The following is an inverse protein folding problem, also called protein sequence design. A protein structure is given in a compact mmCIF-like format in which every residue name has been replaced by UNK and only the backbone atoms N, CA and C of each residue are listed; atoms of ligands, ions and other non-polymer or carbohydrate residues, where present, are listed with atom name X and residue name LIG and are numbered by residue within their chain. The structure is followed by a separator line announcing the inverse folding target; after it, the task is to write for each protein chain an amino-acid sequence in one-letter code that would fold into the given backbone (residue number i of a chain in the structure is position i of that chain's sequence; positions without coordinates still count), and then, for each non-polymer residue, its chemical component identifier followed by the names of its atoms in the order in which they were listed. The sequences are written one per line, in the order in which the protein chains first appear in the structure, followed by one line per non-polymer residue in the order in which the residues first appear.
data_IF_664711192759
#
_entry.id   IF_664711192759
#
_cell.length_a   1.000
_cell.length_b   1.000
_cell.length_c   1.000
_cell.angle_alpha   90.00
_cell.angle_beta   90.00
_cell.angle_gamma   90.00
#
_symmetry.space_group_name_H-M   'P 1'
#
loop_
_entity.id
_entity.type
_entity.pdbx_description
1 polymer ?
#
# COMPACT_ATOMS: atom_id res chain seq x y z
N UNK A 1 3.59 5.32 19.46
CA UNK A 1 3.24 7.04 18.43
C UNK A 1 1.93 5.91 17.61
N UNK A 2 0.65 6.60 17.63
CA UNK A 2 -0.24 6.37 16.60
C UNK A 2 0.48 6.75 15.30
N UNK A 3 0.23 5.44 14.20
CA UNK A 3 0.86 6.08 13.09
C UNK A 3 -0.22 7.13 12.22
N UNK A 4 -0.15 7.59 11.21
CA UNK A 4 -0.62 8.53 10.53
C UNK A 4 -0.90 7.95 9.00
N UNK A 5 -1.84 7.17 8.85
CA UNK A 5 -1.06 6.41 7.31
C UNK A 5 -1.30 7.50 6.08
N UNK A 6 -2.75 8.35 6.59
CA UNK A 6 -3.04 9.25 5.53
C UNK A 6 -1.59 9.59 5.16
N UNK A 7 -0.74 10.38 6.16
CA UNK A 7 0.52 11.73 6.05
C UNK A 7 1.79 10.63 5.27
N UNK A 8 1.85 8.72 6.13
CA UNK A 8 2.65 8.03 5.52
C UNK A 8 2.84 7.92 4.19
N UNK A 9 1.22 7.70 3.90
CA UNK A 9 0.86 7.34 2.31
C UNK A 9 1.45 8.38 1.20
N UNK A 10 1.07 9.67 1.70
CA UNK A 10 2.11 11.01 0.45
C UNK A 10 3.41 11.11 0.18
N UNK A 11 4.18 10.50 1.72
CA UNK A 11 5.52 10.83 1.84
C UNK A 11 5.79 9.67 1.21
N UNK A 12 5.48 8.27 1.38
CA UNK A 12 6.00 7.37 1.08
C UNK A 12 6.14 7.36 -0.85
N UNK A 13 4.88 7.95 -1.26
CA UNK A 13 4.88 7.72 -2.52
C UNK A 13 5.55 9.51 -3.14
N UNK A 14 5.38 10.32 -2.75
CA UNK A 14 6.37 11.41 -3.24
C UNK A 14 7.95 10.96 -3.08
N UNK A 15 9.02 10.17 -2.09
CA UNK A 15 9.44 9.63 -2.31
C UNK A 15 9.67 8.46 -3.13
N UNK A 16 9.42 7.51 -3.52
CA UNK A 16 9.46 6.77 -4.53
C UNK A 16 9.55 6.88 -6.11
N UNK A 17 8.97 8.10 -5.70
CA UNK A 17 8.56 8.59 -7.41
C UNK A 17 10.34 9.69 -7.22
N UNK A 18 10.56 10.20 -6.49
CA UNK A 18 12.07 11.00 -6.38
C UNK A 18 12.85 10.22 -6.54
N UNK A 19 13.05 8.54 -6.14
CA UNK A 19 13.98 7.66 -6.20
C UNK A 19 13.89 6.68 -7.78
N UNK A 20 13.09 6.71 -8.93
CA UNK A 20 12.41 6.17 -9.45
C UNK A 20 12.78 7.19 -10.83
N UNK A 21 12.59 8.51 -10.85
CA UNK A 21 13.42 9.35 -11.40
C UNK A 21 14.48 9.45 -11.32
N UNK A 22 15.42 9.00 -10.59
CA UNK A 22 17.31 9.38 -10.36
C UNK A 22 17.56 8.28 -11.42
N UNK A 23 17.83 7.08 -11.00
CA UNK A 23 18.82 6.41 -11.95
C UNK A 23 17.99 4.72 -11.39
N UNK A 24 18.48 3.99 -12.31
CA UNK A 24 17.91 2.44 -12.27
C UNK A 24 18.36 1.80 -11.10
N UNK A 25 19.65 2.44 -10.77
CA UNK A 25 20.20 1.63 -9.43
C UNK A 25 18.93 2.00 -7.93
N UNK A 26 18.20 2.67 -8.42
CA UNK A 26 17.32 3.13 -6.85
C UNK A 26 15.90 2.44 -7.79
N UNK A 27 15.86 1.98 -8.73
CA UNK A 27 14.44 1.12 -8.27
C UNK A 27 13.67 0.37 -7.45
N UNK A 28 14.83 -0.81 -6.70
CA UNK A 28 14.28 -1.34 -5.65
C UNK A 28 13.46 -0.44 -4.51
N UNK A 29 14.48 0.37 -4.32
CA UNK A 29 14.39 1.24 -3.54
C UNK A 29 13.08 2.01 -3.58
N UNK A 30 12.20 2.54 -4.78
CA UNK A 30 11.44 3.02 -5.22
C UNK A 30 10.20 2.24 -5.28
N UNK A 31 10.37 0.60 -5.89
CA UNK A 31 9.61 -0.08 -5.64
C UNK A 31 9.30 -0.77 -4.22
N UNK A 32 9.82 -0.68 -3.23
CA UNK A 32 9.86 -1.13 -1.69
C UNK A 32 8.35 0.57 -1.34
N UNK A 33 9.15 1.37 -1.46
CA UNK A 33 8.26 2.72 -0.93
C UNK A 33 6.86 2.69 -1.38
N UNK A 34 6.87 2.16 -2.76
CA UNK A 34 5.32 1.90 -3.76
C UNK A 34 4.64 1.02 -2.64
N UNK A 35 5.39 -0.10 -2.18
CA UNK A 35 4.26 -0.74 -1.63
C UNK A 35 3.85 -0.46 -0.57
N UNK A 36 4.73 0.28 0.47
CA UNK A 36 4.21 1.30 1.33
C UNK A 36 3.40 2.20 1.49
N UNK A 37 3.94 2.68 0.22
CA UNK A 37 2.44 4.33 0.18
C UNK A 37 0.90 3.57 -0.06
N UNK A 38 1.07 2.29 -1.09
CA UNK A 38 0.03 1.67 -1.26
C UNK A 38 -0.97 1.12 0.48
N UNK A 39 0.03 0.56 0.60
CA UNK A 39 -0.51 -0.39 2.49
C UNK A 39 -0.88 0.89 3.16
N UNK A 40 0.00 1.94 3.41
CA UNK A 40 -0.82 3.09 4.16
C UNK A 40 -2.15 3.68 3.62
N UNK A 41 -2.26 3.93 1.82
CA UNK A 41 -3.82 4.48 1.84
C UNK A 41 -4.66 3.37 2.25
N UNK A 42 -4.30 2.44 1.73
CA UNK A 42 -5.38 1.21 1.71
C UNK A 42 -6.05 1.14 3.47
N UNK A 43 -5.10 1.63 4.19
CA UNK A 43 -4.89 1.01 5.98
C UNK A 43 -6.12 2.57 6.11
N UNK A 44 -5.60 3.64 5.81
CA UNK A 44 -6.30 5.18 5.68
C UNK A 44 -7.50 5.09 5.29
N UNK A 45 -8.21 4.26 4.31
CA UNK A 45 -9.64 4.03 3.92
C UNK A 45 -10.03 3.03 4.39
N UNK A 46 -9.54 2.30 4.73
CA UNK A 46 -10.64 0.78 6.04
C UNK A 46 -11.07 1.92 7.31
N UNK A 47 -9.57 2.44 7.60
CA UNK A 47 -9.94 3.20 8.93
C UNK A 47 -11.08 4.78 8.93
N UNK A 48 -11.14 4.93 7.39
CA UNK A 48 -12.06 5.96 7.49
C UNK A 48 -13.47 5.93 7.14
N UNK A 49 -14.20 4.07 7.07
CA UNK A 49 -15.01 3.56 6.81
C UNK A 49 -15.26 2.73 8.24
N UNK A 50 -14.24 2.57 9.05
CA UNK A 50 -14.81 2.24 10.37
C UNK A 50 -14.41 0.70 10.43
N UNK A 51 -13.53 0.15 9.23
CA UNK A 51 -12.72 -1.76 8.60
C UNK A 51 -12.24 -1.80 9.43
N UNK A 52 -10.86 -0.82 9.91
CA UNK A 52 -10.06 -0.73 10.74
C UNK A 52 -9.91 0.15 11.60
N UNK A 53 -9.48 -0.38 12.99
CA UNK A 53 -9.20 0.40 14.04
C UNK A 53 -7.85 0.48 14.28
N UNK A 54 -7.26 1.20 15.78
CA UNK A 54 -6.16 1.19 16.19
C UNK A 54 -6.00 0.87 17.75
N UNK A 55 -5.20 -0.13 17.68
CA UNK A 55 -5.06 -0.26 19.39
C UNK A 55 -4.20 1.08 19.99
N UNK A 56 -4.47 1.02 21.52
CA UNK A 56 -3.97 2.41 22.40
C UNK A 56 -2.23 2.11 21.38
N UNK A 57 -1.62 1.54 21.27
CA UNK A 57 -0.49 1.13 21.34
C UNK A 57 -0.25 1.39 19.39
N UNK A 58 -1.39 2.00 18.43
CA UNK A 58 -1.27 2.38 17.68
C UNK A 58 -0.88 0.95 16.63
N UNK A 59 -1.42 -0.16 16.93
CA UNK A 59 -1.37 -1.67 15.74
C UNK A 59 -2.64 -1.26 14.95
N UNK A 60 -2.89 -1.44 13.64
CA UNK A 60 -4.00 -1.62 12.77
C UNK A 60 -4.87 -2.89 14.09
N UNK A 61 -6.26 -2.93 14.26
CA UNK A 61 -7.31 -4.11 14.52
C UNK A 61 -7.85 -3.80 13.67
N UNK A 62 -8.76 -5.09 13.37
CA UNK A 62 -9.58 -5.44 12.51
C UNK A 62 -10.77 -6.07 13.58
N UNK A 63 -11.84 -5.22 13.85
CA UNK A 63 -13.11 -5.68 14.93
C UNK A 63 -13.54 -7.35 13.88
N UNK A 64 -13.45 -7.66 12.96
CA UNK A 64 -14.17 -8.23 11.91
C UNK A 64 -13.56 -9.59 11.11
N UNK A 65 -12.10 -9.34 10.97
CA UNK A 65 -11.53 -10.39 10.20
C UNK A 65 -10.10 -11.02 11.33
N UNK A 66 -9.68 -12.21 10.72
CA UNK A 66 -8.53 -12.43 11.29
C UNK A 66 -7.40 -12.30 10.29
N UNK A 67 -7.41 -11.04 9.96
CA UNK A 67 -6.71 -10.08 8.69
C UNK A 67 -5.22 -10.39 9.33
N UNK A 68 -4.09 -10.93 8.68
CA UNK A 68 -2.84 -9.85 9.23
C UNK A 68 -2.81 -8.35 9.39
N UNK A 69 -1.90 -7.63 10.33
CA UNK A 69 -1.49 -6.31 10.33
C UNK A 69 -0.57 -5.86 8.69
N UNK A 70 -0.70 -6.87 7.58
CA UNK A 70 0.34 -7.09 6.64
C UNK A 70 0.84 -5.53 5.92
N UNK A 71 1.70 -5.85 5.17
CA UNK A 71 1.94 -5.70 4.04
C UNK A 71 1.39 -5.84 2.71
N UNK A 72 1.60 -5.17 1.61
CA UNK A 72 1.40 -5.83 0.55
C UNK A 72 1.55 -7.30 0.19
N UNK A 73 1.06 -8.69 -0.40
CA UNK A 73 0.01 -7.92 -1.26
C UNK A 73 -1.27 -8.30 -0.38
N UNK A 74 -1.08 -9.17 1.00
CA UNK A 74 -2.44 -9.24 1.63
C UNK A 74 -3.10 -7.94 1.82
N UNK A 75 -3.12 -6.79 2.42
CA UNK A 75 -3.52 -5.89 2.71
C UNK A 75 -4.43 -5.37 1.29
N UNK A 76 -4.16 -5.42 0.16
CA UNK A 76 -4.81 -5.25 -0.74
C UNK A 76 -5.68 -6.59 -1.42
N UNK A 77 -5.85 -7.74 -1.33
CA UNK A 77 -6.45 -8.95 -0.86
C UNK A 77 -7.82 -8.51 0.02
N UNK A 78 -7.18 -8.08 0.94
CA UNK A 78 -7.62 -7.20 2.12
C UNK A 78 -9.18 -6.61 1.58
N UNK A 79 -8.41 -5.43 1.06
CA UNK A 79 -9.11 -4.47 0.95
C UNK A 79 -9.98 -4.83 -0.28
N UNK A 80 -9.93 -5.46 -1.31
CA UNK A 80 -10.78 -6.28 -1.84
C UNK A 80 -11.86 -6.83 -1.69
N UNK A 81 -11.72 -7.70 -0.56
CA UNK A 81 -12.73 -8.70 0.22
C UNK A 81 -13.80 -7.88 1.15
N UNK A 82 -13.44 -6.54 1.35
CA UNK A 82 -14.32 -5.49 1.51
C UNK A 82 -15.19 -4.97 0.62
N UNK A 83 -14.35 -4.45 -0.30
CA UNK A 83 -14.82 -3.63 -1.61
C UNK A 83 -16.01 -4.59 -2.17
N UNK A 84 -16.08 -5.64 -2.36
CA UNK A 84 -17.17 -6.62 -2.91
C UNK A 84 -18.10 -6.51 -2.01
N UNK A 85 -17.99 -5.96 -0.78
CA UNK A 85 -19.10 -6.36 0.25
C UNK A 85 -19.77 -4.45 1.00
N UNK A 86 -19.05 -3.81 0.62
CA UNK A 86 -19.29 -2.52 0.84
C UNK A 86 -18.99 -1.93 -0.29
N UNK A 87 -20.19 -0.84 -0.77
CA UNK A 87 -20.32 -0.05 -1.79
C UNK A 87 -20.01 1.54 -1.75
N UNK A 88 -19.89 1.52 -0.38
CA UNK A 88 -18.94 2.82 -0.05
C UNK A 88 -17.65 3.00 0.10
N UNK A 89 -16.77 1.91 -0.55
CA UNK A 89 -15.18 1.85 -0.43
C UNK A 89 -15.10 2.01 -1.91
N UNK A 90 -13.99 3.17 -2.28
CA UNK A 90 -13.70 3.28 -3.70
C UNK A 90 -13.09 1.99 -4.11
N UNK A 91 -13.64 1.96 -5.54
CA UNK A 91 -12.83 0.76 -6.50
C UNK A 91 -11.92 0.93 -7.10
N UNK A 92 -10.95 -0.57 -6.82
CA UNK A 92 -9.65 -0.28 -7.05
C UNK A 92 -9.83 -1.99 -7.72
N UNK A 93 -8.76 -2.18 -8.95
CA UNK A 93 -8.56 -2.95 -9.76
C UNK A 93 -8.42 -4.58 -8.93
N UNK A 94 -9.70 -5.46 -9.83
CA UNK A 94 -9.80 -6.91 -8.56
C UNK A 94 -8.20 -7.72 -8.71
N UNK A 95 -7.41 -7.57 -9.32
CA UNK A 95 -6.37 -7.96 -9.81
C UNK A 95 -5.01 -7.60 -8.89
N UNK A 96 -4.23 -7.98 -8.21
CA UNK A 96 -3.37 -7.81 -6.99
C UNK A 96 -2.02 -7.42 -7.72
N UNK A 97 -1.80 -5.92 -7.99
CA UNK A 97 -0.77 -5.70 -8.50
C UNK A 97 0.60 -6.12 -7.83
N UNK A 98 0.83 -6.31 -6.66
CA UNK A 98 1.65 -6.89 -5.62
C UNK A 98 1.76 -8.33 -5.07
N UNK A 99 1.49 -9.09 -6.29
CA UNK A 99 1.57 -10.61 -6.02
C UNK A 99 3.50 -11.03 -5.68
N UNK A 100 3.89 -10.38 -6.95
CA UNK A 100 5.70 -10.31 -6.11
C UNK A 100 6.15 -9.48 -5.56
N UNK A 101 5.56 -8.37 -4.60
CA UNK A 101 6.58 -7.25 -3.56
C UNK A 101 6.23 -8.31 -1.98
N UNK A 102 7.60 -7.92 -1.90
CA UNK A 102 8.14 -8.74 -0.23
C UNK A 102 8.46 -7.52 0.58
N UNK A 103 7.93 -7.58 1.89
CA UNK A 103 8.14 -5.95 2.52
C UNK A 103 10.24 -6.81 2.99
N UNK A 104 10.37 -7.82 2.92
CA UNK A 104 11.62 -8.80 2.83
C UNK A 104 12.80 -8.63 1.72
N UNK A 105 11.73 -7.75 0.71
CA UNK A 105 12.80 -7.06 -0.65
C UNK A 105 13.77 -6.02 -0.24
N UNK A 106 13.69 -5.49 1.26
CA UNK A 106 14.56 -4.64 1.54
C UNK A 106 15.90 -4.96 1.14
N UNK A 107 15.94 -6.54 1.71
CA UNK A 107 17.23 -7.02 2.31
C UNK A 107 17.90 -7.59 0.89
N UNK A 108 17.16 -7.73 -0.03
CA UNK A 108 17.71 -8.49 -1.41
C UNK A 108 18.45 -7.40 -2.08
N UNK A 109 19.33 -7.47 -3.44
CA UNK A 109 20.23 -7.03 -4.14
C UNK A 109 19.40 -6.52 -5.16
N UNK A 110 18.12 -6.52 -4.87
CA UNK A 110 17.40 -5.26 -6.08
C UNK A 110 17.56 -6.07 -7.25
N UNK A 111 18.35 -7.16 -7.75
CA UNK A 111 18.24 -7.71 -9.28
C UNK A 111 17.54 -7.85 -9.92
N UNK A 112 16.08 -8.23 -8.64
CA UNK A 112 14.89 -8.86 -9.49
C UNK A 112 13.78 -7.89 -9.73
N UNK A 113 14.23 -6.29 -9.67
CA UNK A 113 13.03 -5.16 -9.82
C UNK A 113 13.28 -4.40 -11.28
N UNK A 114 12.82 -4.72 -11.77
CA UNK A 114 13.13 -3.91 -13.10
C UNK A 114 11.98 -3.03 -13.13
N UNK A 115 11.86 -1.86 -14.48
CA UNK A 115 11.28 -1.14 -14.83
C UNK A 115 9.98 -0.67 -14.86
N UNK A 116 9.92 -2.23 -15.21
CA UNK A 116 8.33 -2.79 -15.52
C UNK A 116 7.39 -3.03 -14.05
N UNK A 117 8.49 -3.90 -13.56
CA UNK A 117 7.87 -4.41 -11.80
C UNK A 117 7.48 -2.53 -11.00
N UNK A 118 8.21 -1.59 -11.40
CA UNK A 118 8.74 -0.66 -10.43
C UNK A 118 6.82 0.43 -11.06
N UNK A 119 6.97 0.27 -12.57
CA UNK A 119 5.69 1.12 -13.04
C UNK A 119 4.39 0.16 -12.44
N UNK A 120 4.65 -0.89 -12.76
CA UNK A 120 2.92 -1.47 -12.11
C UNK A 120 2.69 -1.58 -10.63
N UNK A 121 4.00 -1.34 -9.80
CA UNK A 121 3.48 -1.10 -8.25
C UNK A 121 3.46 0.78 -8.71
N UNK A 122 4.36 1.57 -8.76
CA UNK A 122 3.52 2.87 -8.95
C UNK A 122 2.01 3.37 -9.72
N UNK A 123 1.52 3.10 -10.47
CA UNK A 123 0.08 2.80 -11.38
C UNK A 123 -0.65 2.09 -9.77
N UNK A 124 -0.22 1.09 -9.27
CA UNK A 124 -1.54 0.36 -8.01
C UNK A 124 -1.05 1.40 -7.26
N UNK A 125 -0.13 2.20 -6.61
CA UNK A 125 0.03 3.01 -5.66
C UNK A 125 -0.92 4.63 -5.80
N UNK A 126 -0.18 5.13 -7.22
CA UNK A 126 -0.95 6.36 -7.75
C UNK A 126 -2.76 5.84 -7.37
N UNK A 127 -3.36 4.84 -7.79
CA UNK A 127 -4.74 4.43 -7.82
C UNK A 127 -5.73 4.44 -6.12
N UNK A 128 -4.51 3.58 -5.33
CA UNK A 128 -4.69 3.89 -3.90
C UNK A 128 -4.48 5.16 -3.22
N UNK A 129 -3.81 5.93 -3.89
CA UNK A 129 -3.73 7.25 -3.08
C UNK A 129 -4.92 8.32 -3.68
N UNK A 130 -5.08 8.21 -4.59
CA UNK A 130 -6.24 8.98 -5.26
C UNK A 130 -7.79 8.68 -4.67
N UNK A 131 -7.81 7.34 -4.51
CA UNK A 131 -8.83 7.09 -4.20
C UNK A 131 -9.27 7.19 -2.52
N UNK A 132 -7.65 6.96 -1.68
CA UNK A 132 -7.41 7.88 -0.42
C UNK A 132 -8.18 9.14 -0.63
N UNK A 133 -7.55 10.04 -1.13
CA UNK A 133 -7.95 11.34 -1.24
C UNK A 133 -9.34 11.63 -1.67
N UNK A 134 -10.07 10.77 -2.39
CA UNK A 134 -11.54 11.20 -3.15
C UNK A 134 -12.03 10.73 -2.18
N UNK A 135 -12.13 9.50 -0.95
CA UNK A 135 -12.65 9.22 0.02
C UNK A 135 -13.29 10.04 1.36
#
# INVERSE_FOLDING_TARGET
MKPNYGAAAIRHFKDAKCLKDKHRSHLPGADHLFGLATECALKRILEKNGLLTLTPDGKPEQPNLRGTHGHPPDVWDEYLSYQGKNRALPVLPTTNPFFGWDISDRYSNGSSITDAVVTVHHDAARAALNAMQGS
#
